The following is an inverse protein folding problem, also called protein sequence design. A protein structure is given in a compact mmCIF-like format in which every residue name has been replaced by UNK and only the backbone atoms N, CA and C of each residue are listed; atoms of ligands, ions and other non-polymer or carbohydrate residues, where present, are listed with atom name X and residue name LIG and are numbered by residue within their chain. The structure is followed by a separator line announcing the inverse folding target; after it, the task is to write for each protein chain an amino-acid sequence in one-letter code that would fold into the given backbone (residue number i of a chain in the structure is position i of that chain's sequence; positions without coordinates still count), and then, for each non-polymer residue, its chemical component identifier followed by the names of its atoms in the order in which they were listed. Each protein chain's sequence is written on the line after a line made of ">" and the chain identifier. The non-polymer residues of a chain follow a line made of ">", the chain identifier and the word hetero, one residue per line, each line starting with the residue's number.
data_IF_386388266157
#
_entry.id   IF_386388266157
#
_cell.length_a   1.000
_cell.length_b   1.000
_cell.length_c   1.000
_cell.angle_alpha   90.00
_cell.angle_beta   90.00
_cell.angle_gamma   90.00
#
_symmetry.space_group_name_H-M   'P 1'
#
loop_
_entity.id
_entity.type
_entity.pdbx_description
1 polymer ?
#
# COMPACT_ATOMS: atom_id res chain seq x y z
N UNK A 1 24.17 -16.00 34.64
CA UNK A 1 24.98 -16.20 33.75
C UNK A 1 23.41 -16.17 32.80
N UNK A 2 22.46 -16.72 32.99
CA UNK A 2 21.42 -16.73 32.15
C UNK A 2 20.46 -15.67 32.21
N UNK A 3 20.02 -15.16 33.40
CA UNK A 3 19.54 -14.06 33.82
C UNK A 3 19.74 -12.37 32.94
N UNK A 4 21.58 -12.63 33.20
CA UNK A 4 22.15 -11.71 32.30
C UNK A 4 22.15 -11.63 30.76
N UNK A 5 22.01 -12.65 30.13
CA UNK A 5 21.78 -12.94 28.67
C UNK A 5 20.36 -12.60 28.56
N UNK A 6 19.35 -12.80 29.40
CA UNK A 6 18.02 -12.50 29.01
C UNK A 6 18.62 -10.85 28.90
N UNK A 7 18.32 -10.14 29.92
CA UNK A 7 18.56 -8.43 30.46
C UNK A 7 19.71 -8.18 29.43
N UNK A 8 20.40 -8.32 28.68
CA UNK A 8 21.76 -8.35 27.33
C UNK A 8 20.41 -8.00 26.30
N UNK A 9 19.90 -9.35 25.72
CA UNK A 9 18.79 -9.07 24.58
C UNK A 9 18.06 -8.39 24.68
N UNK A 10 17.68 -8.28 26.08
CA UNK A 10 16.57 -7.37 25.70
C UNK A 10 16.87 -5.63 25.58
N UNK A 11 17.99 -5.04 26.09
CA UNK A 11 18.59 -3.16 25.77
C UNK A 11 19.50 -3.16 25.09
N UNK A 12 19.74 -4.63 23.65
CA UNK A 12 20.13 -4.11 22.62
C UNK A 12 19.29 -3.39 21.72
N UNK A 13 19.83 -1.84 21.48
CA UNK A 13 18.94 -0.88 20.20
C UNK A 13 19.77 -1.35 18.67
N UNK A 14 19.55 -2.47 18.11
CA UNK A 14 19.96 -2.34 17.05
C UNK A 14 20.05 -1.54 15.83
N UNK A 15 20.82 -1.01 14.62
CA UNK A 15 20.49 -0.33 13.87
C UNK A 15 20.14 -1.46 12.81
N UNK A 16 18.93 -1.10 11.41
CA UNK A 16 18.50 -1.68 11.08
C UNK A 16 19.23 -2.57 9.91
N UNK A 17 19.68 -4.00 10.10
CA UNK A 17 20.39 -4.51 8.66
C UNK A 17 19.54 -5.88 8.56
N UNK A 18 18.93 -5.54 7.00
CA UNK A 18 18.25 -6.34 6.29
C UNK A 18 18.58 -7.45 5.98
N UNK A 19 19.82 -8.29 6.53
CA UNK A 19 20.20 -9.55 6.39
C UNK A 19 20.21 -10.60 7.58
N UNK A 20 19.16 -10.44 8.18
CA UNK A 20 19.15 -11.35 9.68
C UNK A 20 17.70 -12.23 8.69
N UNK A 21 18.16 -13.60 8.80
CA UNK A 21 17.27 -14.15 8.56
C UNK A 21 17.03 -15.37 10.01
N UNK A 22 15.60 -16.22 9.95
CA UNK A 22 15.58 -17.29 10.51
C UNK A 22 16.18 -18.25 10.82
N UNK A 23 16.34 -18.76 9.34
CA UNK A 23 17.97 -19.88 9.36
C UNK A 23 19.32 -19.13 10.37
N UNK A 24 19.35 -18.24 10.15
CA UNK A 24 21.13 -17.84 10.68
C UNK A 24 20.75 -17.80 12.17
N UNK A 25 19.53 -17.46 13.10
CA UNK A 25 19.27 -17.34 14.23
C UNK A 25 19.32 -18.91 14.61
N UNK A 26 18.63 -19.51 13.75
CA UNK A 26 18.49 -21.15 14.50
C UNK A 26 19.97 -21.98 14.71
N UNK A 27 20.60 -21.71 13.70
CA UNK A 27 21.96 -22.27 13.22
C UNK A 27 22.77 -21.33 14.67
N UNK A 28 22.73 -20.49 15.05
CA UNK A 28 23.46 -19.74 16.03
C UNK A 28 22.73 -20.58 17.42
N UNK A 29 21.87 -20.13 17.13
CA UNK A 29 21.01 -21.06 18.71
C UNK A 29 21.46 -21.97 18.99
N UNK A 30 21.38 -23.18 18.06
CA UNK A 30 21.39 -24.30 17.96
C UNK A 30 22.69 -24.74 18.56
N UNK A 31 23.94 -23.91 17.54
CA UNK A 31 25.83 -23.95 18.07
C UNK A 31 25.57 -23.43 19.50
N UNK A 32 25.17 -22.28 19.47
CA UNK A 32 25.54 -21.68 20.86
C UNK A 32 24.57 -22.81 22.37
N UNK A 33 23.79 -23.20 21.66
CA UNK A 33 23.35 -24.29 22.97
C UNK A 33 24.11 -25.00 22.87
N UNK A 34 24.51 -26.11 22.10
CA UNK A 34 25.23 -27.33 21.66
C UNK A 34 26.78 -26.58 22.56
N UNK A 35 27.61 -25.77 22.20
CA UNK A 35 29.05 -25.68 22.77
C UNK A 35 28.71 -24.77 24.24
N UNK A 36 27.61 -24.76 24.77
CA UNK A 36 27.44 -23.88 26.04
C UNK A 36 26.51 -25.01 27.27
N UNK A 37 25.96 -25.88 26.77
CA UNK A 37 25.19 -27.12 27.30
C UNK A 37 25.74 -27.92 27.40
N UNK A 38 26.46 -28.73 26.41
CA UNK A 38 26.83 -30.02 25.52
C UNK A 38 28.23 -30.28 26.28
N UNK A 39 28.87 -28.67 26.67
CA UNK A 39 29.97 -29.28 26.59
C UNK A 39 30.87 -30.13 28.17
N UNK A 40 29.79 -30.29 28.74
CA UNK A 40 30.23 -31.26 30.19
C UNK A 40 31.18 -32.09 29.95
N UNK A 41 31.19 -33.35 29.00
CA UNK A 41 32.29 -33.95 28.63
C UNK A 41 33.75 -33.71 28.87
N UNK A 42 33.66 -32.75 28.10
CA UNK A 42 35.26 -32.10 28.24
C UNK A 42 36.11 -32.37 29.74
N UNK A 43 35.39 -31.89 30.93
CA UNK A 43 35.77 -32.45 32.12
C UNK A 43 36.31 -33.89 32.83
N UNK A 44 35.57 -34.88 31.74
CA UNK A 44 36.25 -35.99 31.97
C UNK A 44 37.08 -36.34 31.19
N UNK A 45 37.48 -35.98 30.35
CA UNK A 45 38.69 -36.13 29.22
C UNK A 45 40.52 -36.25 30.54
N UNK A 46 41.08 -37.17 30.37
CA UNK A 46 41.95 -37.78 31.00
C UNK A 46 43.28 -36.74 30.13
N UNK A 47 43.28 -35.79 30.76
CA UNK A 47 44.31 -34.50 30.00
C UNK A 47 44.96 -33.84 30.91
N UNK A 48 45.98 -32.48 30.80
CA UNK A 48 46.52 -32.23 31.45
C UNK A 48 45.65 -31.06 31.98
N UNK A 49 45.49 -30.68 33.29
CA UNK A 49 43.98 -29.95 34.08
C UNK A 49 43.94 -28.77 33.36
N UNK A 50 45.12 -28.42 32.59
CA UNK A 50 45.30 -26.93 32.08
C UNK A 50 45.00 -26.56 30.89
N UNK A 51 45.00 -27.55 29.96
CA UNK A 51 44.55 -28.18 28.84
C UNK A 51 42.57 -28.14 28.75
N UNK A 52 42.66 -29.46 29.92
CA UNK A 52 41.24 -29.00 30.18
C UNK A 52 40.23 -27.97 30.34
N UNK A 53 41.13 -27.18 31.21
CA UNK A 53 40.17 -25.92 31.90
C UNK A 53 40.24 -25.12 30.33
N UNK A 54 41.34 -24.83 29.45
CA UNK A 54 41.24 -23.87 28.65
C UNK A 54 40.32 -24.05 27.47
N UNK A 55 39.97 -25.36 27.09
CA UNK A 55 39.08 -26.03 25.87
C UNK A 55 37.50 -25.52 26.46
N UNK A 56 37.35 -26.34 28.16
CA UNK A 56 36.34 -25.90 28.60
C UNK A 56 35.54 -24.58 28.97
N UNK A 57 36.66 -23.42 29.39
CA UNK A 57 36.21 -21.78 28.85
C UNK A 57 36.09 -21.49 27.82
N UNK A 58 36.87 -22.20 26.50
CA UNK A 58 36.74 -21.48 25.35
C UNK A 58 35.39 -21.69 24.59
N UNK A 59 34.95 -23.19 24.81
CA UNK A 59 33.41 -23.53 24.62
C UNK A 59 32.18 -22.90 25.26
N UNK A 60 32.77 -22.61 26.46
CA UNK A 60 31.51 -21.80 27.39
C UNK A 60 31.52 -20.45 27.08
N UNK A 61 32.55 -19.69 26.45
CA UNK A 61 32.90 -18.41 26.07
C UNK A 61 31.74 -18.27 24.67
N UNK A 62 32.71 -18.88 23.77
CA UNK A 62 31.88 -18.87 22.20
C UNK A 62 30.77 -19.52 22.69
N UNK A 63 29.65 -20.33 23.31
CA UNK A 63 28.79 -20.73 23.18
C UNK A 63 28.16 -19.71 23.65
N UNK A 64 28.44 -18.80 24.64
CA UNK A 64 27.36 -17.41 25.55
C UNK A 64 27.33 -16.73 24.52
N UNK A 65 28.52 -15.92 23.41
CA UNK A 65 28.53 -15.09 22.84
C UNK A 65 27.37 -15.44 21.76
N UNK A 66 27.16 -16.80 21.14
CA UNK A 66 26.62 -17.31 20.34
C UNK A 66 25.18 -17.35 20.42
N UNK A 67 24.65 -17.71 21.83
CA UNK A 67 23.58 -17.20 22.70
C UNK A 67 22.82 -15.73 22.69
N UNK A 68 24.06 -15.13 23.00
CA UNK A 68 23.64 -13.17 22.82
C UNK A 68 23.03 -12.78 20.87
N UNK A 69 24.58 -13.65 20.03
CA UNK A 69 24.03 -12.91 19.09
C UNK A 69 22.40 -13.50 18.55
N UNK A 70 22.18 -14.78 19.02
CA UNK A 70 20.76 -15.64 18.29
C UNK A 70 19.36 -14.37 19.22
N UNK A 71 19.95 -14.41 20.21
CA UNK A 71 19.01 -13.89 21.15
C UNK A 71 18.13 -12.55 20.76
N UNK A 72 19.58 -11.59 20.14
CA UNK A 72 19.73 -10.08 20.19
C UNK A 72 19.10 -10.05 19.09
N UNK A 73 19.57 -10.68 17.73
CA UNK A 73 18.69 -10.58 16.07
C UNK A 73 17.14 -11.44 16.21
N UNK A 74 16.90 -12.24 17.34
CA UNK A 74 15.49 -12.72 17.62
C UNK A 74 14.76 -11.39 18.30
N UNK A 75 15.00 -11.07 19.01
CA UNK A 75 14.65 -9.42 19.71
C UNK A 75 14.35 -8.56 18.29
N UNK A 76 15.27 -7.97 17.75
CA UNK A 76 15.37 -7.13 16.38
C UNK A 76 14.27 -8.10 15.71
N UNK A 77 14.06 -9.08 14.94
CA UNK A 77 13.18 -9.05 14.00
C UNK A 77 11.42 -9.39 14.37
N UNK A 78 11.70 -9.64 15.94
CA UNK A 78 10.08 -9.76 16.59
C UNK A 78 9.69 -8.05 16.78
N UNK A 79 10.25 -7.45 16.95
CA UNK A 79 10.03 -5.96 17.45
C UNK A 79 9.86 -5.66 15.52
N UNK A 80 11.01 -5.62 14.51
CA UNK A 80 10.56 -5.11 13.48
C UNK A 80 9.12 -5.67 12.67
N UNK A 81 9.12 -7.00 12.67
CA UNK A 81 7.45 -7.65 12.41
C UNK A 81 6.26 -6.91 13.24
N UNK A 82 6.22 -6.53 14.68
CA UNK A 82 4.68 -5.92 14.97
C UNK A 82 4.90 -4.79 14.76
N UNK A 83 6.10 -3.77 14.46
CA UNK A 83 5.81 -2.87 13.71
C UNK A 83 5.78 -1.95 12.67
N UNK A 84 4.69 -3.04 11.77
CA UNK A 84 4.24 -2.57 10.78
C UNK A 84 3.43 -1.54 10.85
N UNK A 85 4.23 -0.41 9.99
CA UNK A 85 3.23 1.01 9.63
C UNK A 85 2.22 1.35 9.98
N UNK A 86 1.60 1.92 11.31
CA UNK A 86 0.38 2.20 11.26
C UNK A 86 0.29 3.02 9.44
N UNK A 87 0.55 3.39 9.24
CA UNK A 87 0.37 4.32 7.78
C UNK A 87 0.84 2.95 6.28
N UNK A 88 0.65 2.12 6.58
CA UNK A 88 0.77 1.16 5.21
C UNK A 88 -0.14 0.72 4.77
N UNK A 89 0.07 0.76 3.21
CA UNK A 89 -1.36 0.58 2.41
C UNK A 89 -2.33 -0.17 2.39
N UNK A 90 -1.72 -1.55 3.23
CA UNK A 90 -2.88 -2.10 4.12
C UNK A 90 -4.09 -1.39 4.90
N UNK A 91 -2.92 -0.85 5.93
CA UNK A 91 -3.94 -0.18 7.01
C UNK A 91 -5.13 0.89 6.65
N UNK A 92 -4.37 1.78 5.66
CA UNK A 92 -5.26 2.86 5.06
C UNK A 92 -6.02 2.50 3.98
N UNK A 93 -5.72 0.94 3.74
CA UNK A 93 -7.18 0.35 2.16
C UNK A 93 -8.27 0.38 3.22
N UNK A 94 -9.28 0.24 2.36
CA UNK A 94 -10.58 0.05 2.63
C UNK A 94 -11.55 -0.43 1.56
N UNK A 95 -12.80 -1.23 2.02
CA UNK A 95 -13.58 -1.79 0.57
C UNK A 95 -13.86 -0.66 0.28
N UNK A 96 -14.02 -0.32 -1.06
CA UNK A 96 -15.02 0.48 -1.80
C UNK A 96 -15.91 0.02 -2.68
N UNK A 97 -16.93 0.60 -2.98
CA UNK A 97 -18.32 -0.30 -3.94
C UNK A 97 -17.69 -0.61 -5.41
N UNK A 98 -18.50 -2.18 -5.78
CA UNK A 98 -17.84 -3.08 -6.57
C UNK A 98 -18.71 -2.98 -7.29
N UNK A 99 -19.96 -2.39 -7.25
CA UNK A 99 -21.15 -2.39 -7.87
C UNK A 99 -21.45 -1.37 -8.87
N UNK A 100 -22.16 -1.82 -9.85
CA UNK A 100 -22.14 -0.08 -11.07
C UNK A 100 -23.40 -0.57 -10.95
N UNK A 101 -23.62 0.99 -9.80
CA UNK A 101 -25.39 1.42 -10.04
C UNK A 101 -25.65 2.53 -11.27
N UNK A 102 -26.25 1.82 -11.72
CA UNK A 102 -27.33 3.43 -13.31
C UNK A 102 -28.68 3.06 -12.70
N UNK A 103 -28.86 4.44 -13.49
CA UNK A 103 -30.36 4.70 -13.15
C UNK A 103 -30.12 5.99 -14.40
N UNK A 104 -31.60 7.15 -14.54
CA UNK A 104 -31.53 7.64 -15.58
C UNK A 104 -30.76 8.94 -15.32
N UNK A 105 -30.33 8.98 -13.76
CA UNK A 105 -29.51 10.61 -13.67
C UNK A 105 -27.90 9.95 -12.89
N UNK A 106 -27.50 8.97 -13.13
CA UNK A 106 -26.35 8.56 -12.22
C UNK A 106 -25.22 9.42 -13.09
N UNK A 107 -24.02 9.32 -12.76
CA UNK A 107 -22.61 9.15 -13.25
C UNK A 107 -21.67 8.28 -12.64
N UNK A 108 -21.41 7.07 -13.73
CA UNK A 108 -20.72 6.18 -13.12
C UNK A 108 -19.17 6.40 -13.44
N UNK A 109 -18.33 6.40 -12.24
CA UNK A 109 -16.79 6.60 -12.96
C UNK A 109 -16.17 4.92 -12.46
N UNK A 110 -15.25 4.26 -13.07
CA UNK A 110 -14.18 3.26 -13.15
C UNK A 110 -13.04 3.42 -12.34
N UNK A 111 -12.91 2.78 -11.14
CA UNK A 111 -11.81 3.08 -10.06
C UNK A 111 -11.12 1.61 -10.01
N UNK A 112 -9.88 2.14 -9.74
CA UNK A 112 -9.10 0.71 -9.00
C UNK A 112 -8.84 1.27 -7.87
N UNK A 113 -8.70 0.65 -6.76
CA UNK A 113 -8.57 0.34 -4.96
C UNK A 113 -7.54 -0.70 -4.31
N UNK A 114 -6.49 -0.37 -4.06
CA UNK A 114 -6.24 -2.04 -3.46
C UNK A 114 -7.44 -2.36 -1.91
N UNK A 115 -6.78 -3.17 -1.52
CA UNK A 115 -7.73 -3.90 -0.19
C UNK A 115 -7.27 -5.26 -0.71
N UNK A 116 -7.02 -5.97 0.69
CA UNK A 116 -6.54 -7.26 1.06
C UNK A 116 -5.58 -7.92 0.22
N UNK A 117 -4.24 -6.97 0.42
CA UNK A 117 -3.23 -7.37 -0.82
C UNK A 117 -3.29 -7.56 -2.45
N UNK A 118 -4.48 -7.22 -2.38
CA UNK A 118 -4.65 -7.31 -4.36
C UNK A 118 -5.54 -5.76 -4.85
N UNK A 119 -5.17 -5.74 -5.76
CA UNK A 119 -5.74 -4.78 -6.62
C UNK A 119 -7.50 -5.12 -6.73
N UNK A 120 -8.05 -4.06 -6.91
CA UNK A 120 -9.68 -4.52 -7.56
C UNK A 120 -10.06 -3.86 -8.24
N UNK A 121 -10.95 -3.85 -8.62
CA UNK A 121 -12.16 -2.81 -9.72
C UNK A 121 -13.30 -2.44 -9.18
N UNK A 122 -13.32 -1.28 -9.02
CA UNK A 122 -14.94 -0.31 -8.23
C UNK A 122 -15.19 0.44 -8.80
N UNK A 123 -16.08 1.04 -8.66
CA UNK A 123 -16.93 2.53 -9.01
C UNK A 123 -17.39 3.09 -8.07
N UNK A 124 -17.18 4.62 -8.80
CA UNK A 124 -17.84 5.68 -7.98
C UNK A 124 -19.11 5.66 -8.56
N UNK A 125 -20.22 5.47 -7.91
CA UNK A 125 -21.76 6.01 -8.36
C UNK A 125 -22.25 7.01 -7.67
N UNK A 126 -22.38 8.33 -8.61
CA UNK A 126 -22.88 9.37 -8.12
C UNK A 126 -24.04 9.05 -8.98
N UNK A 127 -25.29 8.51 -7.67
CA UNK A 127 -26.43 8.59 -8.03
C UNK A 127 -27.69 9.49 -8.25
N UNK A 128 -27.20 10.55 -7.87
CA UNK A 128 -28.07 11.56 -8.12
C UNK A 128 -27.47 12.72 -8.59
N UNK A 129 -26.70 13.33 -9.29
CA UNK A 129 -25.71 14.77 -9.95
C UNK A 129 -26.43 16.00 -9.42
N UNK A 130 -27.94 16.13 -8.94
CA UNK A 130 -28.38 17.38 -9.06
C UNK A 130 -28.23 18.21 -8.10
N UNK A 131 -28.04 17.69 -7.17
CA UNK A 131 -27.51 18.15 -5.91
C UNK A 131 -26.29 19.15 -5.60
N UNK A 132 -25.88 19.62 -6.73
CA UNK A 132 -24.59 20.18 -7.60
C UNK A 132 -23.62 18.93 -7.06
N UNK A 133 -22.35 18.57 -8.25
CA UNK A 133 -21.21 17.93 -7.92
C UNK A 133 -19.85 19.12 -8.00
N UNK A 134 -19.09 19.21 -7.13
CA UNK A 134 -17.76 19.56 -7.43
C UNK A 134 -16.82 18.67 -7.00
N UNK A 135 -15.91 19.53 -8.05
CA UNK A 135 -14.39 18.72 -8.26
C UNK A 135 -13.19 19.41 -8.24
N UNK A 136 -12.52 19.22 -7.06
CA UNK A 136 -11.44 20.45 -6.61
C UNK A 136 -10.41 19.52 -7.21
N UNK A 137 -9.68 20.48 -7.48
CA UNK A 137 -8.52 19.86 -7.66
C UNK A 137 -6.94 21.34 -8.56
N UNK A 138 -5.58 20.72 -8.44
CA UNK A 138 -4.44 21.86 -8.93
C UNK A 138 -4.82 21.60 -10.38
N UNK A 139 -4.61 23.09 -11.11
CA UNK A 139 -4.19 22.80 -12.48
C UNK A 139 -3.11 21.64 -13.08
N UNK A 140 -3.93 21.47 -14.42
CA UNK A 140 -2.73 19.89 -14.74
C UNK A 140 -3.05 18.45 -13.89
N UNK A 141 -3.94 18.84 -12.99
CA UNK A 141 -4.30 17.30 -12.04
C UNK A 141 -5.26 16.10 -13.25
N UNK A 142 -6.34 16.66 -14.22
CA UNK A 142 -6.39 15.24 -14.54
C UNK A 142 -8.23 15.80 -14.60
N UNK A 143 -8.13 16.38 -13.55
CA UNK A 143 -10.07 16.31 -13.51
C UNK A 143 -10.85 16.35 -14.98
N UNK A 144 -10.19 17.05 -15.98
CA UNK A 144 -11.14 17.26 -17.33
C UNK A 144 -11.31 15.83 -17.66
N UNK A 145 -10.27 15.29 -17.69
CA UNK A 145 -10.24 13.80 -18.15
C UNK A 145 -10.81 12.64 -17.75
N UNK A 146 -10.44 12.89 -16.13
CA UNK A 146 -11.03 11.78 -15.54
C UNK A 146 -12.30 11.75 -14.91
N UNK A 147 -13.09 12.95 -14.73
CA UNK A 147 -14.34 13.32 -14.08
C UNK A 147 -15.20 14.26 -15.20
N UNK A 148 -14.93 15.49 -15.31
CA UNK A 148 -15.46 15.99 -16.77
C UNK A 148 -16.29 15.26 -17.50
N UNK A 149 -15.29 15.04 -18.58
CA UNK A 149 -15.52 14.07 -19.93
C UNK A 149 -16.18 12.90 -19.61
N UNK A 150 -16.28 12.25 -18.58
CA UNK A 150 -17.78 10.65 -18.08
C UNK A 150 -19.08 11.51 -17.68
N UNK A 151 -19.05 13.05 -17.10
CA UNK A 151 -20.05 13.33 -16.92
C UNK A 151 -20.69 13.84 -18.20
N UNK A 152 -20.14 14.40 -19.04
CA UNK A 152 -20.20 15.20 -20.24
C UNK A 152 -21.03 14.12 -21.37
N UNK A 153 -20.34 12.84 -21.25
CA UNK A 153 -20.51 11.88 -21.91
C UNK A 153 -21.96 11.07 -21.66
N UNK A 154 -22.03 10.74 -20.22
CA UNK A 154 -23.19 9.85 -19.93
C UNK A 154 -24.38 11.00 -19.89
N UNK A 155 -23.96 11.80 -19.23
CA UNK A 155 -25.40 12.94 -19.45
C UNK A 155 -26.09 13.36 -20.87
N UNK A 156 -25.24 13.23 -22.29
CA UNK A 156 -25.67 13.37 -23.68
C UNK A 156 -26.22 11.86 -23.34
N UNK A 157 -25.95 10.69 -23.21
CA UNK A 157 -25.97 9.29 -23.58
C UNK A 157 -27.23 9.04 -23.24
N UNK A 158 -27.54 9.72 -22.17
CA UNK A 158 -29.07 10.06 -21.46
C UNK A 158 -30.08 11.07 -21.39
N UNK A 159 -29.81 11.54 -22.38
CA UNK A 159 -30.67 12.77 -23.31
C UNK A 159 -30.89 13.92 -22.71
N UNK A 160 -29.54 14.35 -21.53
CA UNK A 160 -29.93 15.60 -21.08
C UNK A 160 -29.16 16.84 -21.94
N UNK A 161 -29.70 17.66 -21.76
CA UNK A 161 -29.29 19.17 -22.44
C UNK A 161 -28.00 19.70 -21.38
N UNK A 162 -27.01 20.49 -21.49
CA UNK A 162 -26.32 20.32 -21.00
C UNK A 162 -25.28 22.30 -21.50
N UNK A 163 -25.10 23.04 -20.62
CA UNK A 163 -24.78 24.21 -20.69
C UNK A 163 -23.27 23.84 -20.23
N UNK A 164 -21.94 24.36 -20.97
CA UNK A 164 -21.19 23.86 -20.77
C UNK A 164 -20.14 24.96 -20.90
N UNK A 165 -19.22 25.52 -19.78
CA UNK A 165 -18.63 26.74 -19.77
C UNK A 165 -16.82 25.98 -19.76
N UNK A 166 -16.31 26.45 -21.77
CA UNK A 166 -15.34 25.63 -21.70
C UNK A 166 -14.04 26.83 -21.66
N UNK A 167 -13.61 27.31 -20.37
CA UNK A 167 -12.45 27.76 -20.51
C UNK A 167 -11.29 27.90 -21.40
N UNK A 168 -10.54 26.81 -22.00
CA UNK A 168 -9.72 26.17 -22.89
C UNK A 168 -10.38 25.31 -23.79
N UNK A 169 -10.83 26.60 -24.69
CA UNK A 169 -11.97 26.43 -25.69
C UNK A 169 -10.77 26.08 -26.85
N UNK A 170 -11.35 24.56 -27.76
CA UNK A 170 -12.53 23.84 -28.02
C UNK A 170 -12.41 22.38 -27.24
N UNK A 171 -11.26 22.58 -25.97
CA UNK A 171 -11.27 20.74 -25.29
C UNK A 171 -12.37 20.34 -25.24
N UNK A 172 -13.54 20.88 -23.95
CA UNK A 172 -14.69 20.17 -23.53
C UNK A 172 -15.57 20.47 -24.48
N UNK A 173 -16.29 21.50 -25.76
CA UNK A 173 -17.08 21.70 -26.37
C UNK A 173 -16.98 21.22 -27.38
N UNK A 174 -15.57 20.42 -28.22
CA UNK A 174 -15.19 19.15 -29.09
C UNK A 174 -15.89 17.54 -28.06
N UNK A 175 -15.57 17.52 -27.43
CA UNK A 175 -15.82 16.27 -26.59
C UNK A 175 -17.41 16.10 -26.33
N UNK A 176 -18.03 17.42 -26.39
CA UNK A 176 -19.47 17.13 -26.08
C UNK A 176 -20.39 17.10 -27.49
N UNK A 177 -19.96 18.02 -28.31
CA UNK A 177 -20.55 17.91 -29.69
C UNK A 177 -20.43 16.70 -30.60
N UNK A 178 -18.74 15.92 -30.39
CA UNK A 178 -19.00 14.68 -31.28
C UNK A 178 -19.67 13.81 -30.57
N UNK A 179 -19.78 13.49 -29.45
CA UNK A 179 -20.83 12.39 -28.46
C UNK A 179 -21.90 12.72 -28.67
N UNK A 180 -22.30 14.41 -28.53
CA UNK A 180 -24.13 14.01 -29.20
C UNK A 180 -24.45 13.94 -30.45
N UNK A 181 -23.51 14.01 -31.79
CA UNK A 181 -24.03 13.63 -32.59
C UNK A 181 -23.82 12.04 -32.84
N UNK A 182 -23.01 11.48 -32.01
CA UNK A 182 -23.12 9.84 -31.80
C UNK A 182 -24.60 9.54 -31.35
N UNK A 183 -25.17 10.23 -30.71
CA UNK A 183 -26.04 10.00 -29.32
C UNK A 183 -27.71 10.87 -29.72
N UNK A 184 -27.68 11.28 -31.17
CA UNK A 184 -28.78 12.04 -31.55
C UNK A 184 -30.27 11.53 -31.06
N UNK A 185 -29.96 9.98 -31.15
CA UNK A 185 -31.04 8.91 -31.28
C UNK A 185 -31.72 8.30 -29.70
N UNK A 186 -30.94 9.07 -28.97
CA UNK A 186 -31.50 9.25 -27.56
C UNK A 186 -32.09 10.46 -27.26
N UNK A 187 -32.29 11.33 -27.83
CA UNK A 187 -33.21 12.34 -27.31
C UNK A 187 -34.88 12.40 -28.33
N UNK A 188 -35.83 12.57 -27.59
CA UNK A 188 -37.25 12.80 -28.15
C UNK A 188 -37.55 13.50 -28.56
N UNK A 189 -36.52 14.58 -29.24
CA UNK A 189 -36.47 16.05 -29.23
C UNK A 189 -35.21 16.37 -30.21
N UNK A 190 -34.86 16.46 -31.00
CA UNK A 190 -33.04 16.57 -31.69
C UNK A 190 -32.57 17.98 -30.98
N UNK A 191 -31.63 18.07 -30.05
CA UNK A 191 -31.04 19.11 -29.61
C UNK A 191 -30.13 19.88 -30.75
N UNK A 192 -30.18 21.58 -30.64
CA UNK A 192 -29.36 21.87 -31.58
C UNK A 192 -28.29 22.31 -30.47
N UNK A 193 -27.11 22.52 -31.10
CA UNK A 193 -25.61 22.97 -30.40
C UNK A 193 -25.47 24.06 -30.73
N UNK A 194 -25.65 24.95 -29.88
CA UNK A 194 -24.74 26.27 -29.95
C UNK A 194 -23.63 26.91 -29.10
N UNK A 195 -23.01 27.77 -29.45
CA UNK A 195 -21.33 27.88 -29.26
C UNK A 195 -21.70 29.39 -29.18
N UNK A 196 -21.22 30.31 -27.85
CA UNK A 196 -21.30 31.53 -27.91
C UNK A 196 -19.52 31.73 -27.55
N UNK A 197 -18.67 32.34 -28.05
CA UNK A 197 -17.10 32.53 -28.29
C UNK A 197 -17.55 33.99 -27.65
N UNK A 198 -16.51 34.38 -26.39
CA UNK A 198 -16.52 35.69 -25.96
C UNK A 198 -15.50 36.03 -26.66
N UNK A 199 -13.96 35.49 -26.69
CA UNK A 199 -13.03 35.60 -27.70
C UNK A 199 -12.93 36.13 -29.05
N UNK A 200 -14.15 35.43 -30.12
CA UNK A 200 -14.06 35.69 -31.20
C UNK A 200 -15.71 36.14 -31.64
N UNK A 201 -15.90 37.21 -31.26
CA UNK A 201 -17.31 37.96 -31.06
C UNK A 201 -18.06 37.91 -32.49
N UNK A 202 -17.54 36.93 -33.31
CA UNK A 202 -17.87 36.96 -34.80
C UNK A 202 -19.48 36.55 -35.28
#
# INVERSE_FOLDING_TARGET
>A
ALLLLALSCLGTTGVKNDKITWRKIYIALGVGAALYFGNFWILYLRLPASVVAFFYILTLSLGYIALLMAGSWMSRLLKDNLLDDVFNNENESFMQETRLMTNEYSVNLPTLFYYRKKWNKGWINVVNPFRATIVLGTPGSGKSYAIVNNYIKQQIEKGFAMYIYDFKFDDLSTIAYNHLLKNLDKYKVKPKFYVINFDDPR
#
